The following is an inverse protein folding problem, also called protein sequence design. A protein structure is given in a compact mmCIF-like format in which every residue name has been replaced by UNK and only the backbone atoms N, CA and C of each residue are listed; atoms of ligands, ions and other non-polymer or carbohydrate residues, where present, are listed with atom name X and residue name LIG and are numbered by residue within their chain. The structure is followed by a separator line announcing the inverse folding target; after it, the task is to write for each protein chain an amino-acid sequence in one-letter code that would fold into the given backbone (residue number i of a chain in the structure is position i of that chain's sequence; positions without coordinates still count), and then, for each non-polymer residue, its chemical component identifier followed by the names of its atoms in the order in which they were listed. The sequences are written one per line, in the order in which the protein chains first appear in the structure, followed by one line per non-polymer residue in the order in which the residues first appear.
data_IF_268744736872
#
_entry.id   IF_268744736872
#
_cell.length_a   1.000
_cell.length_b   1.000
_cell.length_c   1.000
_cell.angle_alpha   90.00
_cell.angle_beta   90.00
_cell.angle_gamma   90.00
#
_symmetry.space_group_name_H-M   'P 1'
#
loop_
_entity.id
_entity.type
_entity.pdbx_description
1 polymer ?
#
# COMPACT_ATOMS: atom_id res chain seq x y z
N UNK A 1 -0.89 23.60 4.70
CA UNK A 1 -0.12 22.63 5.51
C UNK A 1 -1.04 21.68 5.01
N UNK A 2 -0.39 20.10 4.67
CA UNK A 2 -0.83 18.90 4.12
C UNK A 2 -1.80 18.36 5.59
N UNK A 3 -2.80 18.80 5.26
CA UNK A 3 -3.85 18.43 6.81
C UNK A 3 -4.47 17.23 5.75
N UNK A 4 -3.61 15.97 5.67
CA UNK A 4 -4.46 14.66 5.36
C UNK A 4 -4.80 13.87 6.43
N UNK A 5 -5.91 13.74 6.33
CA UNK A 5 -6.90 12.73 6.98
C UNK A 5 -6.22 11.84 8.25
N UNK A 6 -4.89 11.08 6.91
CA UNK A 6 -4.26 10.20 6.95
C UNK A 6 -2.99 10.12 7.85
N UNK A 7 -2.54 11.11 8.18
CA UNK A 7 -1.26 11.76 8.65
C UNK A 7 -0.87 10.77 9.58
N UNK A 8 -1.58 11.14 10.99
CA UNK A 8 -1.13 10.38 11.95
C UNK A 8 -1.15 8.86 12.19
N UNK A 9 -2.28 8.00 11.26
CA UNK A 9 -1.56 6.47 11.18
C UNK A 9 -0.59 6.24 10.28
N UNK A 10 -0.81 7.62 9.23
CA UNK A 10 0.52 6.93 8.31
C UNK A 10 2.37 7.59 9.18
N UNK A 11 2.34 8.49 9.55
CA UNK A 11 3.22 8.66 10.74
C UNK A 11 3.75 7.88 11.47
N UNK A 12 2.79 7.57 12.13
CA UNK A 12 3.36 6.10 13.43
C UNK A 12 3.37 4.95 12.64
N UNK A 13 2.87 4.41 11.33
CA UNK A 13 3.66 3.39 10.56
C UNK A 13 5.27 3.56 9.89
N UNK A 14 5.08 5.23 9.50
CA UNK A 14 6.31 5.37 8.78
C UNK A 14 8.05 5.67 10.03
N UNK A 15 7.01 5.91 10.94
CA UNK A 15 8.26 5.89 12.14
C UNK A 15 8.55 4.14 12.70
N UNK A 16 7.91 3.34 12.30
CA UNK A 16 8.06 1.99 12.37
C UNK A 16 9.08 1.56 11.43
N UNK A 17 8.75 1.81 10.32
CA UNK A 17 8.84 1.55 9.28
C UNK A 17 10.98 1.85 9.08
N UNK A 18 10.51 3.30 9.64
CA UNK A 18 12.82 3.78 9.63
C UNK A 18 13.19 2.90 11.11
N UNK A 19 12.29 2.62 12.23
CA UNK A 19 13.19 1.60 13.10
C UNK A 19 13.86 -0.09 12.41
N UNK A 20 12.98 -0.01 11.84
CA UNK A 20 13.26 -1.44 11.01
C UNK A 20 14.43 -1.27 9.94
N UNK A 21 14.78 0.14 9.07
CA UNK A 21 15.44 0.20 8.20
C UNK A 21 14.92 0.68 7.04
N UNK A 22 13.45 0.22 6.85
CA UNK A 22 12.61 0.04 5.50
C UNK A 22 12.08 1.23 4.77
N UNK A 23 12.18 2.47 5.51
CA UNK A 23 11.60 3.57 5.09
C UNK A 23 12.56 4.08 3.82
N UNK A 24 13.92 3.56 3.51
CA UNK A 24 14.57 4.31 2.15
C UNK A 24 13.82 3.12 1.25
N UNK A 25 13.16 1.84 0.83
CA UNK A 25 12.87 1.07 0.18
C UNK A 25 11.66 1.52 -0.33
N UNK A 26 11.74 2.35 -1.89
CA UNK A 26 10.33 2.96 -2.49
C UNK A 26 9.53 2.40 -2.67
N UNK A 27 9.43 0.55 -2.97
CA UNK A 27 8.90 -0.21 -2.92
C UNK A 27 8.00 -0.51 -1.74
N UNK A 28 8.75 -0.57 -0.22
CA UNK A 28 8.22 -0.62 1.05
C UNK A 28 7.29 1.10 1.40
N UNK A 29 7.33 2.08 0.92
CA UNK A 29 6.88 3.22 1.18
C UNK A 29 5.65 3.24 0.44
N UNK A 30 6.04 2.83 -0.91
CA UNK A 30 4.63 3.03 -1.62
C UNK A 30 3.54 2.13 -1.27
N UNK A 31 4.22 0.93 -1.02
CA UNK A 31 3.19 -0.29 -0.83
C UNK A 31 2.27 0.44 0.49
N UNK A 32 2.79 0.88 1.87
CA UNK A 32 2.31 1.14 2.79
C UNK A 32 1.55 2.08 2.58
N UNK A 33 1.54 3.67 1.55
CA UNK A 33 0.93 3.93 1.36
C UNK A 33 -0.74 3.55 0.77
N UNK A 34 -0.13 2.77 -0.79
CA UNK A 34 -1.56 1.75 -0.31
C UNK A 34 -2.08 0.50 0.12
N UNK A 35 -1.34 0.66 0.81
CA UNK A 35 -2.44 -0.32 2.21
C UNK A 35 -3.07 0.63 2.61
N UNK A 36 -2.15 1.78 3.25
CA UNK A 36 -3.23 2.83 3.90
C UNK A 36 -4.39 3.22 3.96
N UNK A 37 -4.58 3.86 1.93
CA UNK A 37 -6.07 4.12 1.75
C UNK A 37 -6.71 2.95 1.58
N UNK A 38 -6.70 1.73 1.38
CA UNK A 38 -7.28 0.61 1.54
C UNK A 38 -8.00 0.78 2.96
N UNK A 39 -7.25 0.51 3.96
CA UNK A 39 -8.04 0.68 5.38
C UNK A 39 -8.64 1.69 5.82
N UNK A 40 -8.81 2.92 4.83
CA UNK A 40 -9.79 4.09 4.97
C UNK A 40 -10.82 3.99 3.89
N UNK A 41 -11.04 2.59 2.90
CA UNK A 41 -11.68 2.41 1.72
C UNK A 41 -11.39 3.64 0.51
N UNK A 42 -10.24 4.23 0.59
CA UNK A 42 -10.24 4.46 -0.98
C UNK A 42 -9.38 3.85 -1.90
N UNK A 43 -10.26 3.27 -2.01
CA UNK A 43 -10.18 1.55 -2.90
C UNK A 43 -9.54 1.79 -4.32
N UNK A 44 -10.41 2.87 -5.48
CA UNK A 44 -9.59 3.32 -6.54
C UNK A 44 -8.38 4.00 -6.63
N UNK A 45 -7.75 4.75 -5.29
CA UNK A 45 -6.27 5.35 -5.14
C UNK A 45 -5.54 4.24 -4.61
N UNK A 46 -5.92 2.97 -4.05
CA UNK A 46 -5.01 2.30 -3.61
C UNK A 46 -4.60 1.20 -4.48
N UNK A 47 -5.93 1.07 -5.49
CA UNK A 47 -5.24 0.10 -6.80
C UNK A 47 -4.00 0.58 -7.62
N UNK A 48 -4.44 1.96 -7.81
CA UNK A 48 -2.96 2.71 -8.58
C UNK A 48 -1.81 2.66 -7.58
N UNK A 49 -1.66 3.00 -6.38
CA UNK A 49 -0.58 3.32 -5.89
C UNK A 49 0.29 1.62 -5.40
N UNK A 50 -0.72 0.64 -5.28
CA UNK A 50 -0.29 -0.71 -5.15
C UNK A 50 0.35 -1.33 -6.41
N UNK A 51 -0.70 -0.54 -7.25
CA UNK A 51 -0.02 -1.28 -8.94
C UNK A 51 1.21 -0.69 -9.25
N UNK A 52 1.69 0.94 -8.82
CA UNK A 52 2.40 1.63 -8.97
C UNK A 52 3.83 0.92 -7.86
N UNK A 53 3.83 0.35 -6.65
CA UNK A 53 4.47 -0.22 -5.86
C UNK A 53 4.89 -1.91 -6.58
N UNK A 54 4.28 -2.51 -7.19
CA UNK A 54 4.68 -3.79 -7.97
C UNK A 54 5.39 -3.04 -9.33
N UNK A 55 5.50 -1.72 -9.61
CA UNK A 55 6.29 -1.37 -10.96
C UNK A 55 7.65 -1.64 -10.35
N UNK A 56 7.92 -0.82 -9.44
CA UNK A 56 9.37 -0.24 -8.59
C UNK A 56 9.59 -1.97 -8.45
N UNK A 57 8.64 -2.70 -7.66
CA UNK A 57 9.32 -4.30 -7.32
C UNK A 57 10.24 -3.98 -6.18
N UNK A 58 10.59 -5.42 -5.74
CA UNK A 58 11.72 -5.96 -4.58
C UNK A 58 11.97 -6.89 -5.24
N UNK A 59 12.71 -7.53 -4.22
CA UNK A 59 13.73 -9.14 -3.85
C UNK A 59 12.93 -9.57 -2.67
N UNK A 60 11.96 -9.04 -2.25
CA UNK A 60 10.96 -9.74 -1.13
C UNK A 60 9.93 -10.28 -1.59
N UNK A 61 10.06 -11.81 -1.67
CA UNK A 61 8.74 -12.53 -1.89
C UNK A 61 7.34 -12.20 -1.30
N UNK A 62 7.63 -11.92 0.25
CA UNK A 62 6.59 -11.80 1.42
C UNK A 62 6.01 -10.25 1.05
N UNK A 63 7.07 -9.05 0.87
CA UNK A 63 6.49 -7.97 0.87
C UNK A 63 5.51 -8.04 -0.28
N UNK A 64 6.01 -8.91 -1.34
CA UNK A 64 5.64 -8.62 -2.94
C UNK A 64 3.90 -9.47 -2.55
N UNK A 65 4.15 -10.30 -2.11
CA UNK A 65 2.79 -10.82 -2.25
C UNK A 65 1.78 -10.53 -1.18
N UNK A 66 2.35 -9.69 -0.11
CA UNK A 66 1.34 -8.82 0.83
C UNK A 66 0.45 -7.85 -0.14
N UNK A 67 1.17 -7.17 -1.40
CA UNK A 67 0.79 -5.91 -1.73
C UNK A 67 -0.35 -6.59 -3.01
N UNK A 68 -0.12 -7.59 -3.71
CA UNK A 68 -0.67 -8.62 -4.45
C UNK A 68 -2.42 -8.70 -3.56
N UNK A 69 -2.08 -9.49 -2.26
CA UNK A 69 -3.03 -9.57 -1.26
C UNK A 69 -4.32 -8.47 -0.85
N UNK A 70 -3.17 -7.35 -0.71
CA UNK A 70 -4.18 -5.54 -0.77
C UNK A 70 -4.75 -5.52 -1.96
N UNK A 71 -4.14 -5.92 -3.43
CA UNK A 71 -4.88 -5.53 -4.36
C UNK A 71 -5.85 -6.39 -4.42
N UNK A 72 -6.04 -7.26 -4.64
CA UNK A 72 -6.69 -8.70 -4.37
C UNK A 72 -8.29 -7.86 -4.08
N UNK A 73 -7.82 -7.84 -2.65
CA UNK A 73 -9.26 -7.06 -1.53
C UNK A 73 -9.41 -6.03 -2.45
N UNK A 74 -8.36 -4.46 -2.43
CA UNK A 74 -8.85 -3.27 -2.94
C UNK A 74 -9.77 -3.77 -4.34
N UNK A 75 -9.41 -4.47 -5.16
CA UNK A 75 -10.30 -5.05 -6.78
C UNK A 75 -11.67 -5.57 -6.30
N UNK A 76 -11.94 -6.84 -5.41
CA UNK A 76 -12.22 -7.17 -4.60
C UNK A 76 -14.24 -5.91 -4.29
N UNK A 77 -13.49 -4.63 -3.77
CA UNK A 77 -14.04 -3.84 -2.79
C UNK A 77 -14.69 -2.85 -4.08
N UNK A 78 -14.01 -2.94 -5.21
CA UNK A 78 -14.50 -1.73 -6.33
C UNK A 78 -15.80 -2.67 -7.36
N UNK A 79 -16.19 -3.54 -6.68
CA UNK A 79 -16.57 -5.03 -7.60
C UNK A 79 -16.07 -5.25 -8.82
N UNK A 80 -15.04 -5.57 -8.89
CA UNK A 80 -13.89 -5.56 -10.14
C UNK A 80 -13.35 -7.16 -9.94
N UNK A 81 -14.25 -8.39 -9.91
CA UNK A 81 -14.27 -9.71 -9.67
C UNK A 81 -13.01 -10.49 -10.35
N UNK A 82 -13.14 -10.06 -11.44
CA UNK A 82 -12.36 -10.39 -12.71
C UNK A 82 -11.02 -10.08 -12.30
N UNK A 83 -10.39 -9.35 -11.34
CA UNK A 83 -8.72 -8.71 -11.34
C UNK A 83 -8.74 -9.25 -9.37
N UNK A 84 -10.12 -9.63 -9.05
CA UNK A 84 -9.56 -9.95 -7.54
C UNK A 84 -9.19 -11.60 -7.71
N UNK A 85 -8.82 -12.02 -7.89
CA UNK A 85 -8.66 -13.62 -8.44
C UNK A 85 -7.68 -13.84 -8.21
#
# INVERSE_FOLDING_TARGET
AMKSPLRDTLEATYRQLQKMKLDKSPFVVVSIIGQELLTHSYYGASVVVLEAGLKIGTCSLKLRGSVFSALSSAYWSLGNAEKSV
#
